data_IF_527302255106
#
_entry.id   IF_527302255106
#
_cell.length_a   1.000
_cell.length_b   1.000
_cell.length_c   1.000
_cell.angle_alpha   90.00
_cell.angle_beta   90.00
_cell.angle_gamma   90.00
#
_symmetry.space_group_name_H-M   'P 1'
#
loop_
_entity.id
_entity.type
_entity.pdbx_description
1 polymer ?
#
# COMPACT_ATOMS: atom_id res chain seq x y z
N UNK A 1 -3.68 12.31 -13.15
CA UNK A 1 -1.82 12.76 -13.21
C UNK A 1 -1.93 13.58 -11.83
N UNK A 2 -1.60 12.49 -11.18
CA UNK A 2 -1.43 12.95 -9.54
C UNK A 2 -0.17 11.62 -9.00
N UNK A 3 0.43 10.68 -10.00
CA UNK A 3 1.17 9.99 -9.89
C UNK A 3 2.61 10.83 -9.71
N UNK A 4 3.90 10.85 -8.76
CA UNK A 4 4.66 11.37 -8.77
C UNK A 4 5.38 10.50 -9.02
N UNK A 5 6.34 10.89 -9.94
CA UNK A 5 8.14 10.49 -10.37
C UNK A 5 8.96 10.74 -10.20
N UNK A 6 9.69 9.94 -10.03
CA UNK A 6 11.63 10.64 -10.12
C UNK A 6 12.31 9.69 -10.13
N UNK A 7 13.43 10.20 -11.11
CA UNK A 7 14.65 9.05 -11.35
C UNK A 7 15.11 9.20 -9.51
N UNK A 8 15.95 8.21 -9.78
CA UNK A 8 16.90 7.66 -8.82
C UNK A 8 17.91 6.86 -9.55
N UNK A 9 19.20 7.11 -8.98
CA UNK A 9 20.18 6.09 -9.27
C UNK A 9 19.88 4.94 -9.70
N UNK A 10 19.32 4.20 -9.02
CA UNK A 10 18.49 2.66 -9.30
C UNK A 10 17.50 2.77 -9.90
N UNK A 11 16.65 3.66 -10.23
CA UNK A 11 15.85 3.53 -11.07
C UNK A 11 15.33 4.66 -12.17
N UNK A 12 15.36 5.24 -12.81
CA UNK A 12 14.83 6.29 -13.82
C UNK A 12 13.33 6.71 -13.82
N UNK A 13 12.36 5.62 -14.08
CA UNK A 13 11.07 5.27 -14.10
C UNK A 13 10.64 4.78 -12.49
N UNK A 14 11.14 5.55 -11.22
CA UNK A 14 10.86 4.99 -9.88
C UNK A 14 9.46 5.83 -9.57
N UNK A 15 8.35 4.94 -9.36
CA UNK A 15 7.28 5.81 -8.36
C UNK A 15 7.97 6.31 -6.94
N UNK A 16 7.16 7.26 -6.82
CA UNK A 16 7.47 8.35 -5.43
C UNK A 16 6.67 8.12 -4.48
N UNK A 17 5.18 7.69 -5.08
CA UNK A 17 4.15 7.94 -4.54
C UNK A 17 3.50 6.31 -4.36
N UNK A 18 2.50 5.91 -3.35
CA UNK A 18 1.52 4.82 -3.03
C UNK A 18 0.44 5.22 -4.00
N UNK A 19 0.06 4.65 -4.48
CA UNK A 19 -1.51 5.00 -4.97
C UNK A 19 -2.86 3.43 -4.67
N UNK A 20 -4.02 3.80 -4.01
CA UNK A 20 -4.95 3.04 -4.20
C UNK A 20 -6.28 2.87 -4.79
N UNK A 21 -6.62 2.25 -5.89
CA UNK A 21 -7.24 2.58 -6.86
C UNK A 21 -8.76 1.34 -6.43
N UNK A 22 -9.94 2.07 -5.81
CA UNK A 22 -11.00 0.84 -5.37
C UNK A 22 -11.96 0.79 -6.49
N UNK A 23 -12.10 -0.48 -7.18
CA UNK A 23 -13.18 -0.89 -7.86
C UNK A 23 -14.16 -1.05 -7.07
N UNK A 24 -15.17 -0.79 -7.17
CA UNK A 24 -16.56 -1.18 -6.88
C UNK A 24 -17.12 -1.90 -7.75
N UNK A 25 -17.74 -3.11 -7.62
CA UNK A 25 -18.53 -4.08 -8.76
C UNK A 25 -19.92 -4.12 -8.02
N UNK A 26 -21.46 -3.71 -8.79
CA UNK A 26 -22.51 -3.92 -8.29
C UNK A 26 -23.16 -4.76 -9.66
N UNK A 27 -23.90 -5.87 -8.74
CA UNK A 27 -24.72 -6.18 -9.58
C UNK A 27 -26.46 -6.63 -9.00
N UNK A 28 -26.72 -6.40 -10.04
CA UNK A 28 -28.72 -6.48 -9.42
C UNK A 28 -28.91 -7.49 -10.57
N UNK A 29 -29.51 -8.42 -9.81
CA UNK A 29 -30.99 -9.37 -10.74
C UNK A 29 -32.09 -9.45 -10.29
N UNK A 30 -33.42 -9.70 -10.66
CA UNK A 30 -34.33 -10.38 -10.39
C UNK A 30 -34.60 -11.84 -10.69
N UNK A 31 -34.49 -12.59 -9.81
CA UNK A 31 -34.99 -14.07 -9.89
C UNK A 31 -35.95 -14.90 -8.73
N UNK A 32 -36.81 -15.23 -9.32
CA UNK A 32 -38.08 -15.70 -8.67
C UNK A 32 -38.92 -14.80 -7.56
N UNK A 33 -38.99 -13.51 -8.18
CA UNK A 33 -40.20 -12.58 -7.87
C UNK A 33 -39.31 -11.87 -6.60
N UNK A 34 -37.80 -12.19 -6.69
CA UNK A 34 -36.60 -11.18 -5.43
C UNK A 34 -35.86 -11.07 -6.28
N UNK A 35 -35.51 -9.46 -5.71
CA UNK A 35 -34.54 -8.75 -6.20
C UNK A 35 -32.84 -9.08 -5.26
N UNK A 36 -32.25 -9.39 -6.08
CA UNK A 36 -30.63 -9.66 -5.51
C UNK A 36 -29.93 -8.64 -6.11
N UNK A 37 -28.95 -8.28 -4.89
CA UNK A 37 -28.05 -7.41 -4.85
C UNK A 37 -26.65 -8.37 -4.49
N UNK A 38 -25.76 -8.14 -5.02
CA UNK A 38 -24.61 -8.08 -4.82
C UNK A 38 -23.27 -7.31 -5.13
N UNK A 39 -22.49 -6.91 -4.06
CA UNK A 39 -21.64 -5.87 -4.17
C UNK A 39 -19.99 -7.05 -4.15
N UNK A 40 -19.31 -6.14 -5.09
CA UNK A 40 -17.86 -6.98 -5.12
C UNK A 40 -16.68 -5.64 -4.96
N UNK A 41 -15.54 -5.32 -3.82
CA UNK A 41 -14.65 -4.68 -3.48
C UNK A 41 -13.78 -5.31 -3.87
N UNK A 42 -12.89 -4.49 -5.00
CA UNK A 42 -11.19 -4.51 -5.16
C UNK A 42 -10.46 -3.63 -5.39
N UNK A 43 -9.46 -3.81 -4.50
CA UNK A 43 -8.90 -2.72 -4.11
C UNK A 43 -7.28 -3.08 -5.18
N UNK A 44 -6.91 -2.25 -6.07
CA UNK A 44 -5.84 -2.18 -6.79
C UNK A 44 -4.91 -1.36 -5.91
N UNK A 45 -3.62 -1.64 -5.76
CA UNK A 45 -2.62 -1.17 -4.61
C UNK A 45 -1.51 -1.32 -5.92
N UNK A 46 -0.90 -0.24 -5.83
CA UNK A 46 0.52 0.29 -6.38
C UNK A 46 1.43 0.81 -5.14
N UNK A 47 2.30 -0.14 -4.96
CA UNK A 47 3.53 0.36 -3.44
C UNK A 47 4.56 1.26 -4.99
N UNK A 48 5.38 2.43 -4.10
CA UNK A 48 6.27 3.11 -4.34
C UNK A 48 7.71 1.72 -3.77
N UNK A 49 8.82 2.24 -4.78
CA UNK A 49 9.90 1.62 -4.41
C UNK A 49 10.23 1.39 -3.13
N UNK A 50 10.74 0.27 -2.77
CA UNK A 50 11.54 -0.31 -1.23
C UNK A 50 13.34 -0.06 -0.90
N UNK A 51 13.71 0.89 -2.06
CA UNK A 51 14.85 1.04 -2.32
C UNK A 51 15.54 1.73 -0.64
N UNK A 52 17.05 1.20 -0.29
CA UNK A 52 18.00 2.02 0.03
C UNK A 52 18.28 3.57 -0.04
N UNK A 53 18.51 4.13 0.91
CA UNK A 53 18.88 5.67 0.73
C UNK A 53 20.31 6.10 0.51
N UNK A 54 20.82 4.90 0.84
CA UNK A 54 22.18 4.79 0.76
C UNK A 54 22.74 4.65 -1.10
N UNK A 55 21.73 3.85 -1.26
CA UNK A 55 21.95 3.32 -2.51
C UNK A 55 21.84 3.99 -3.18
N UNK A 56 20.40 5.53 -3.30
CA UNK A 56 19.82 5.92 -4.17
C UNK A 56 20.39 7.07 -4.50
N UNK A 57 21.36 7.97 -3.79
CA UNK A 57 21.60 8.96 -3.81
C UNK A 57 21.05 10.61 -3.99
N UNK A 58 20.02 9.89 -2.49
CA UNK A 58 18.70 10.80 -2.18
C UNK A 58 19.18 11.85 -0.74
N UNK A 59 19.08 13.13 -1.58
CA UNK A 59 19.98 14.28 -0.53
C UNK A 59 18.51 15.87 -0.53
N UNK A 60 18.58 15.74 0.86
CA UNK A 60 18.09 16.88 1.51
C UNK A 60 16.15 16.56 1.01
N UNK A 61 15.24 17.31 0.50
CA UNK A 61 14.13 17.07 0.30
C UNK A 61 13.98 15.47 -0.16
N UNK A 62 14.44 15.43 -0.90
CA UNK A 62 14.57 13.90 -1.42
C UNK A 62 14.77 12.71 -0.57
N UNK A 63 15.59 12.88 0.30
CA UNK A 63 15.66 11.73 1.21
C UNK A 63 14.59 11.95 2.85
N UNK A 64 14.12 12.75 2.62
CA UNK A 64 12.55 12.81 3.34
C UNK A 64 11.64 12.12 2.48
N UNK A 65 11.39 12.18 1.25
CA UNK A 65 10.32 11.89 0.34
C UNK A 65 10.71 10.09 0.89
N UNK A 66 12.17 9.78 0.58
CA UNK A 66 12.26 8.31 0.56
C UNK A 66 12.61 8.09 2.28
N UNK A 67 12.49 8.66 2.85
CA UNK A 67 12.51 7.69 4.38
C UNK A 67 11.00 8.35 4.20
N UNK A 68 9.87 8.71 4.49
CA UNK A 68 8.50 8.40 3.99
C UNK A 68 7.94 7.60 3.54
N UNK A 69 8.59 7.24 1.88
CA UNK A 69 7.92 5.99 1.48
C UNK A 69 8.44 4.57 2.10
N UNK A 70 10.19 4.44 2.73
CA UNK A 70 10.11 3.47 3.41
C UNK A 70 9.48 2.82 4.51
N UNK A 71 9.58 4.18 5.40
CA UNK A 71 8.63 4.08 6.44
C UNK A 71 6.92 3.61 6.39
N UNK A 72 6.35 4.19 5.28
CA UNK A 72 4.77 3.04 5.03
C UNK A 72 5.22 1.94 4.93
N UNK A 73 6.20 1.16 3.96
CA UNK A 73 6.99 0.07 3.40
C UNK A 73 7.11 -0.69 4.83
N UNK A 74 7.68 -0.13 5.62
CA UNK A 74 8.10 -0.58 6.68
C UNK A 74 6.96 -0.97 8.06
N UNK A 75 6.12 -0.25 7.78
CA UNK A 75 4.48 -0.32 8.86
C UNK A 75 3.98 -1.14 8.22
N UNK A 76 4.04 -2.01 7.20
CA UNK A 76 3.35 -2.71 6.39
C UNK A 76 3.66 -4.12 6.55
N UNK A 77 5.11 -3.90 6.71
CA UNK A 77 5.69 -4.96 7.14
C UNK A 77 5.28 -5.60 8.50
N UNK A 78 5.77 -4.66 9.45
CA UNK A 78 5.26 -4.32 10.94
C UNK A 78 3.83 -5.24 11.18
N UNK A 79 3.06 -4.50 10.51
CA UNK A 79 1.58 -4.94 10.61
C UNK A 79 1.40 -6.80 9.93
N UNK A 80 2.27 -7.20 9.20
CA UNK A 80 2.10 -8.37 8.48
C UNK A 80 2.54 -9.56 9.49
N UNK A 81 3.59 -9.09 10.17
CA UNK A 81 4.63 -9.77 11.33
C UNK A 81 3.64 -9.79 12.32
N UNK A 82 2.92 -8.58 12.89
CA UNK A 82 1.95 -8.70 14.09
C UNK A 82 1.00 -9.65 14.08
N UNK A 83 0.19 -9.43 12.45
CA UNK A 83 -0.69 -10.72 12.44
C UNK A 83 -0.35 -12.08 12.53
N UNK A 84 0.69 -12.30 11.95
CA UNK A 84 0.99 -13.52 12.00
C UNK A 84 1.64 -14.07 13.33
N UNK A 85 2.06 -13.24 14.26
CA UNK A 85 2.10 -13.03 15.72
C UNK A 85 0.77 -13.86 16.57
N UNK A 86 -0.49 -13.30 16.17
CA UNK A 86 -1.34 -13.03 16.53
C UNK A 86 -2.10 -14.44 16.39
N UNK A 87 -1.73 -14.96 15.11
CA UNK A 87 -2.39 -16.38 14.21
C UNK A 87 -1.76 -17.30 15.00
N UNK A 88 -0.39 -16.97 15.77
CA UNK A 88 0.35 -18.50 16.66
C UNK A 88 0.35 -18.29 17.90
N UNK A 89 -1.15 -17.10 18.16
CA UNK A 89 -1.39 -17.26 19.76
C UNK A 89 -0.47 -16.34 20.36
N UNK A 90 -0.03 -15.84 19.90
CA UNK A 90 1.09 -14.69 21.19
C UNK A 90 -0.04 -13.31 20.78
N UNK A 91 -0.02 -12.63 22.41
CA UNK A 91 -1.07 -11.55 22.32
C UNK A 91 0.18 -9.75 22.16
N UNK A 92 -0.40 -9.39 21.02
CA UNK A 92 0.62 -8.30 20.26
C UNK A 92 -0.40 -7.55 19.81
N UNK A 93 -0.52 -6.23 19.78
CA UNK A 93 -0.48 -5.12 19.38
C UNK A 93 -0.57 -4.99 17.84
N UNK A 94 -1.56 -4.93 16.73
CA UNK A 94 -1.29 -4.52 15.56
C UNK A 94 -0.96 -2.95 15.11
N UNK A 95 -0.17 -2.56 14.74
CA UNK A 95 -0.20 -0.96 14.57
C UNK A 95 -0.13 -0.36 13.60
N UNK A 96 -1.97 -0.65 12.83
CA UNK A 96 -2.60 -0.08 11.94
C UNK A 96 -2.64 1.57 11.30
N UNK A 97 -1.96 2.52 12.78
CA UNK A 97 -2.25 3.79 12.93
C UNK A 97 -0.70 4.11 12.24
N UNK A 98 0.22 3.43 12.33
CA UNK A 98 1.61 3.98 12.06
C UNK A 98 2.51 4.55 11.17
N UNK A 99 1.20 4.81 9.73
CA UNK A 99 1.73 4.68 8.59
C UNK A 99 1.17 5.97 7.82
#
# INVERSE_FOLDING_TARGET
ANRKMAATHMNCESSRSHSVFTCIIESCWEKDSMTHLRFGRLNLVDLAGSERQKSSGAEGDRLKEAANINKSLSTLGLVIMSLIDLAHGKQRHVPYRDS
#
